data_IF_916586336593
#
_entry.id   IF_916586336593
#
_cell.length_a   1.000
_cell.length_b   1.000
_cell.length_c   1.000
_cell.angle_alpha   90.00
_cell.angle_beta   90.00
_cell.angle_gamma   90.00
#
_symmetry.space_group_name_H-M   'P 1'
#
loop_
_entity.id
_entity.type
_entity.pdbx_description
1 polymer ?
#
# COMPACT_ATOMS: atom_id res chain seq x y z
N UNK A 1 -39.92 21.28 -77.70
CA UNK A 1 -38.86 21.76 -77.25
C UNK A 1 -38.49 21.07 -75.66
N UNK A 2 -38.49 19.75 -75.09
CA UNK A 2 -38.71 19.45 -73.72
C UNK A 2 -37.18 19.19 -73.14
N UNK A 3 -36.38 20.28 -72.13
CA UNK A 3 -35.20 19.85 -71.63
C UNK A 3 -35.52 19.37 -70.03
N UNK A 4 -35.09 18.17 -70.18
CA UNK A 4 -34.91 17.17 -69.32
C UNK A 4 -33.57 17.62 -68.19
N UNK A 5 -34.30 18.04 -66.61
CA UNK A 5 -32.71 18.08 -65.64
C UNK A 5 -32.74 16.66 -65.12
N UNK A 6 -31.49 16.70 -64.90
CA UNK A 6 -30.81 15.35 -64.73
C UNK A 6 -30.19 15.92 -63.21
N UNK A 7 -31.49 15.27 -62.37
CA UNK A 7 -30.57 15.34 -60.96
C UNK A 7 -29.62 14.04 -60.55
N UNK A 8 -28.52 14.75 -60.45
CA UNK A 8 -27.64 13.94 -59.58
C UNK A 8 -27.33 13.63 -58.13
N UNK A 9 -28.01 12.71 -57.72
CA UNK A 9 -28.12 12.49 -55.81
C UNK A 9 -26.86 11.99 -55.87
N UNK A 10 -26.17 12.73 -54.86
CA UNK A 10 -24.62 12.70 -54.10
C UNK A 10 -25.34 12.25 -52.85
N UNK A 11 -24.88 10.52 -52.67
CA UNK A 11 -24.78 9.63 -51.52
C UNK A 11 -23.79 9.69 -50.24
N UNK A 12 -24.16 10.83 -49.29
CA UNK A 12 -22.73 10.67 -48.03
C UNK A 12 -22.80 9.59 -47.56
N UNK A 13 -21.90 9.11 -47.81
CA UNK A 13 -21.91 8.08 -46.87
C UNK A 13 -21.02 7.81 -45.60
N UNK A 14 -21.73 8.55 -44.00
CA UNK A 14 -21.40 8.92 -43.14
C UNK A 14 -20.45 7.42 -42.67
N UNK A 15 -19.53 7.67 -42.27
CA UNK A 15 -18.39 6.95 -41.79
C UNK A 15 -18.31 6.82 -40.12
N UNK A 16 -19.71 5.97 -39.51
CA UNK A 16 -19.08 5.92 -37.97
C UNK A 16 -18.19 4.90 -37.51
N UNK A 17 -17.03 5.68 -36.90
CA UNK A 17 -16.13 5.41 -36.13
C UNK A 17 -16.59 4.95 -34.65
N UNK A 18 -16.60 3.61 -34.51
CA UNK A 18 -16.92 3.24 -33.15
C UNK A 18 -15.47 3.29 -32.14
N UNK A 19 -15.48 4.31 -31.58
CA UNK A 19 -14.13 4.64 -30.82
C UNK A 19 -14.39 3.41 -29.96
N UNK A 20 -13.86 3.07 -29.53
CA UNK A 20 -13.45 1.57 -28.31
C UNK A 20 -13.35 2.73 -26.77
N UNK A 21 -13.99 3.33 -26.31
CA UNK A 21 -13.61 3.52 -24.93
C UNK A 21 -13.26 2.22 -24.24
N UNK A 22 -11.48 2.13 -24.21
CA UNK A 22 -11.74 1.22 -23.06
C UNK A 22 -11.86 1.67 -21.85
N UNK A 23 -12.58 0.15 -21.28
CA UNK A 23 -12.92 0.49 -19.83
C UNK A 23 -11.65 0.71 -19.28
N UNK A 24 -11.10 1.91 -18.23
CA UNK A 24 -9.97 1.82 -17.52
C UNK A 24 -11.09 1.44 -15.98
N UNK A 25 -10.12 -0.24 -15.68
CA UNK A 25 -10.27 -0.80 -14.41
C UNK A 25 -10.39 0.35 -13.80
N UNK A 26 -10.40 0.86 -12.59
CA UNK A 26 -10.06 1.25 -11.09
C UNK A 26 -9.78 0.04 -10.51
N UNK A 27 -8.21 0.12 -10.10
CA UNK A 27 -7.48 -0.69 -9.24
C UNK A 27 -7.97 -0.88 -7.81
N UNK A 28 -8.92 -2.01 -7.60
CA UNK A 28 -9.74 -2.06 -6.44
C UNK A 28 -9.21 -1.22 -5.10
N UNK A 29 -9.53 -0.98 -3.98
CA UNK A 29 -9.33 0.18 -2.90
C UNK A 29 -9.01 -1.20 -2.08
N UNK A 30 -9.22 -2.02 -1.91
CA UNK A 30 -8.36 -3.05 -0.78
C UNK A 30 -7.09 -3.95 -1.63
N UNK A 31 -6.54 -3.87 -1.14
CA UNK A 31 -5.20 -5.36 -1.56
C UNK A 31 -6.34 -6.77 -1.62
N UNK A 32 -5.85 -7.36 -2.69
CA UNK A 32 -6.21 -8.83 -3.11
C UNK A 32 -5.10 -9.76 -2.27
N UNK A 33 -5.83 -10.99 -1.41
CA UNK A 33 -4.33 -11.36 -1.10
C UNK A 33 -4.90 -13.00 -2.07
N UNK A 34 -3.42 -13.69 -2.75
CA UNK A 34 -3.20 -14.55 -3.03
C UNK A 34 -2.60 -16.54 -2.54
N UNK A 35 -1.76 -15.84 -1.03
CA UNK A 35 -1.73 -17.02 -0.21
C UNK A 35 -0.76 -16.52 0.64
N UNK A 36 -0.07 -17.41 1.46
CA UNK A 36 0.82 -17.23 2.34
C UNK A 36 2.16 -17.33 1.80
N UNK A 37 2.95 -15.93 2.31
CA UNK A 37 4.38 -15.64 2.08
C UNK A 37 5.20 -16.18 3.71
N UNK A 38 6.76 -15.92 3.13
CA UNK A 38 7.65 -16.08 4.31
C UNK A 38 7.55 -14.48 4.65
N UNK A 39 7.97 -14.49 6.32
CA UNK A 39 8.00 -13.03 6.72
C UNK A 39 9.29 -12.46 6.41
N UNK A 40 9.29 -11.35 6.46
CA UNK A 40 10.70 -10.88 6.63
C UNK A 40 12.04 -11.29 7.52
N UNK A 41 13.17 -11.34 7.32
CA UNK A 41 13.72 -12.01 8.47
C UNK A 41 14.16 -11.20 9.31
N UNK A 42 13.91 -9.50 9.02
CA UNK A 42 14.09 -8.91 10.63
C UNK A 42 12.37 -9.07 11.01
N UNK A 43 11.31 -9.10 10.50
CA UNK A 43 10.29 -9.44 11.30
C UNK A 43 10.58 -10.69 12.02
N UNK A 44 10.61 -11.50 11.57
CA UNK A 44 10.80 -12.88 12.33
C UNK A 44 12.06 -12.52 13.62
N UNK A 45 12.98 -11.87 13.38
CA UNK A 45 13.80 -11.91 14.50
C UNK A 45 13.17 -10.65 15.74
N UNK A 46 12.25 -9.85 15.34
CA UNK A 46 11.63 -8.94 15.72
C UNK A 46 10.40 -9.33 16.48
N UNK A 47 9.94 -10.54 16.18
CA UNK A 47 8.78 -11.45 16.83
C UNK A 47 9.54 -11.93 17.67
N UNK A 48 10.64 -13.10 17.86
CA UNK A 48 11.09 -13.71 18.88
C UNK A 48 11.99 -12.66 20.16
N UNK A 49 12.08 -11.80 19.91
CA UNK A 49 12.25 -10.70 21.13
C UNK A 49 11.27 -9.73 21.54
N UNK A 50 10.33 -9.47 20.63
CA UNK A 50 9.08 -8.80 21.16
C UNK A 50 7.37 -9.88 21.09
N UNK A 51 7.62 -10.88 21.53
CA UNK A 51 6.49 -11.89 21.28
C UNK A 51 5.00 -11.23 21.41
N UNK A 52 5.02 -9.99 22.25
CA UNK A 52 3.66 -9.04 22.40
C UNK A 52 3.20 -8.21 21.06
N UNK A 53 4.59 -8.45 20.56
CA UNK A 53 3.92 -7.15 19.35
C UNK A 53 3.73 -7.95 18.10
N UNK A 54 3.59 -9.35 18.55
CA UNK A 54 3.72 -10.18 17.58
C UNK A 54 2.01 -11.34 17.71
N UNK A 55 1.52 -11.18 18.99
CA UNK A 55 0.83 -11.72 18.89
C UNK A 55 -0.74 -10.63 19.12
N UNK A 56 -2.25 -11.51 18.91
CA UNK A 56 -2.96 -10.38 18.87
C UNK A 56 -4.37 -11.71 18.77
N UNK A 57 -5.11 -12.17 19.73
CA UNK A 57 -5.97 -12.84 20.40
C UNK A 57 -7.31 -12.55 19.97
N UNK A 58 -7.56 -11.46 19.37
CA UNK A 58 -9.08 -10.74 18.87
C UNK A 58 -9.48 -11.25 17.10
N UNK A 59 -8.50 -12.15 16.33
CA UNK A 59 -8.95 -12.16 15.13
C UNK A 59 -9.19 -11.08 14.14
N UNK A 60 -9.70 -11.56 12.81
CA UNK A 60 -10.12 -9.96 12.18
C UNK A 60 -11.47 -9.82 12.55
N UNK A 61 -11.88 -8.77 12.70
CA UNK A 61 -12.71 -8.15 12.99
C UNK A 61 -13.53 -7.52 11.67
N UNK A 62 -12.72 -7.79 11.22
CA UNK A 62 -13.08 -6.91 9.17
C UNK A 62 -12.48 -5.37 9.42
N UNK A 63 -12.28 -4.50 8.40
CA UNK A 63 -11.84 -3.24 7.87
C UNK A 63 -12.39 -2.39 9.03
N UNK A 64 -10.87 -1.87 9.55
CA UNK A 64 -11.85 -0.61 10.35
C UNK A 64 -12.80 0.45 9.73
N UNK A 65 -13.87 0.50 9.94
CA UNK A 65 -14.35 1.70 9.75
C UNK A 65 -14.05 3.22 9.70
N UNK A 66 -13.62 3.59 8.48
CA UNK A 66 -13.53 5.28 8.41
C UNK A 66 -14.22 6.33 9.10
N UNK A 67 -13.94 7.00 10.17
CA UNK A 67 -14.57 8.29 10.23
C UNK A 67 -13.80 9.15 10.37
N UNK A 68 -14.32 10.74 10.13
CA UNK A 68 -13.18 11.71 10.26
C UNK A 68 -11.75 11.70 11.00
N UNK A 69 -12.69 11.13 12.23
CA UNK A 69 -11.37 11.64 13.13
C UNK A 69 -10.36 10.74 13.26
N UNK A 70 -10.94 9.36 13.03
CA UNK A 70 -10.09 8.49 12.70
C UNK A 70 -9.00 8.52 11.49
N UNK A 71 -9.27 9.53 10.50
CA UNK A 71 -8.94 10.00 9.42
C UNK A 71 -7.84 10.83 9.78
N UNK A 72 -8.31 12.07 10.52
CA UNK A 72 -7.64 12.87 11.27
C UNK A 72 -6.50 12.36 11.92
N UNK A 73 -6.91 11.08 12.66
CA UNK A 73 -5.78 10.34 13.75
C UNK A 73 -4.35 9.61 12.68
N UNK A 74 -4.88 8.97 11.63
CA UNK A 74 -3.85 8.76 11.02
C UNK A 74 -3.07 9.38 9.98
N UNK A 75 -3.61 10.53 9.49
CA UNK A 75 -2.51 11.73 8.55
C UNK A 75 -2.10 12.40 10.08
N UNK A 76 -2.26 12.71 11.43
CA UNK A 76 -1.39 13.32 12.25
C UNK A 76 -0.46 12.63 12.79
N UNK A 77 -0.41 11.43 13.14
CA UNK A 77 0.63 9.89 13.87
C UNK A 77 0.93 10.18 12.49
N UNK A 78 0.69 9.62 11.31
CA UNK A 78 2.50 9.36 9.73
C UNK A 78 2.91 10.91 10.02
N UNK A 79 2.22 12.37 10.12
CA UNK A 79 3.31 13.41 9.94
C UNK A 79 4.16 13.13 11.05
N UNK A 80 3.29 13.10 12.58
CA UNK A 80 4.20 13.53 13.54
C UNK A 80 5.66 12.37 13.60
N UNK A 81 5.44 11.28 13.34
CA UNK A 81 6.48 10.04 13.05
C UNK A 81 7.20 10.48 12.55
N UNK A 82 7.05 10.93 10.96
CA UNK A 82 7.07 11.29 9.76
C UNK A 82 8.90 12.71 10.34
N UNK A 83 8.37 13.57 11.25
CA UNK A 83 8.70 14.72 11.30
C UNK A 83 9.90 14.70 13.03
N UNK A 84 9.54 13.44 13.55
CA UNK A 84 10.71 13.06 14.97
C UNK A 84 11.54 12.34 14.71
N UNK A 85 11.35 11.39 14.16
CA UNK A 85 12.15 10.63 13.93
C UNK A 85 13.13 10.47 13.04
N UNK A 86 14.30 10.79 13.32
CA UNK A 86 15.36 10.64 12.31
C UNK A 86 15.38 9.83 10.91
N UNK A 87 15.96 9.86 10.21
CA UNK A 87 16.24 8.48 9.01
C UNK A 87 17.62 8.49 9.07
N UNK A 88 17.65 6.61 9.58
CA UNK A 88 19.26 6.49 9.82
C UNK A 88 19.07 4.86 9.31
N UNK A 89 20.35 4.03 8.88
CA UNK A 89 19.75 3.04 8.74
C UNK A 89 20.15 2.05 9.44
N UNK A 90 19.98 0.54 9.56
CA UNK A 90 20.69 -0.53 10.61
C UNK A 90 22.04 -0.35 10.94
N UNK A 91 22.45 -0.26 9.64
CA UNK A 91 24.32 -0.27 10.03
C UNK A 91 24.85 1.04 10.33
N UNK A 92 23.91 2.24 10.52
CA UNK A 92 24.61 3.44 10.69
C UNK A 92 24.00 3.25 11.96
N UNK A 93 23.13 2.65 12.96
CA UNK A 93 22.66 2.69 13.91
C UNK A 93 23.26 1.22 15.24
N UNK A 94 22.87 0.24 15.11
CA UNK A 94 23.17 -1.00 15.14
C UNK A 94 24.40 -2.17 14.74
N UNK A 95 25.39 -1.25 13.65
CA UNK A 95 26.20 -2.08 12.93
C UNK A 95 25.89 -3.52 11.96
N UNK A 96 24.69 -3.74 11.65
CA UNK A 96 23.91 -4.57 11.60
C UNK A 96 23.36 -4.78 9.88
N UNK A 97 23.12 -5.40 9.30
CA UNK A 97 21.66 -5.01 7.77
C UNK A 97 20.81 -4.88 7.96
N UNK A 98 20.34 -5.11 9.31
CA UNK A 98 18.81 -5.43 8.85
C UNK A 98 18.82 -5.90 10.25
N UNK A 99 17.68 -4.38 11.45
CA UNK A 99 16.92 -4.65 12.17
C UNK A 99 15.63 -4.25 12.93
N UNK A 100 14.64 -4.83 12.64
CA UNK A 100 13.53 -3.88 13.43
C UNK A 100 13.72 -3.73 14.33
N UNK A 101 13.10 -2.56 15.01
CA UNK A 101 12.92 -1.87 16.38
C UNK A 101 11.80 -0.89 16.29
N UNK A 102 11.29 -0.89 17.85
CA UNK A 102 10.37 0.44 17.80
C UNK A 102 11.39 1.21 17.99
N UNK A 103 11.50 2.75 17.02
CA UNK A 103 12.75 3.47 17.55
C UNK A 103 12.00 4.93 18.48
N UNK A 104 13.33 5.15 18.67
CA UNK A 104 12.99 6.41 20.05
C UNK A 104 13.36 7.81 19.22
N UNK A 105 14.57 7.58 18.64
CA UNK A 105 15.22 8.54 18.17
C UNK A 105 15.45 8.76 16.57
N UNK A 106 16.16 8.03 16.44
CA UNK A 106 16.10 7.20 14.60
C UNK A 106 15.47 5.59 14.19
N UNK A 107 16.02 5.39 13.17
CA UNK A 107 15.29 4.77 12.48
C UNK A 107 15.45 4.34 11.15
N UNK A 108 14.71 3.36 10.55
CA UNK A 108 14.68 3.36 9.15
C UNK A 108 13.29 2.58 8.47
N UNK A 109 13.00 2.43 7.70
CA UNK A 109 11.54 2.70 6.87
C UNK A 109 10.70 1.24 7.62
N UNK A 110 11.30 0.40 8.08
CA UNK A 110 10.10 -0.61 8.86
C UNK A 110 9.70 -0.26 10.54
N UNK A 111 11.24 0.47 10.83
CA UNK A 111 11.52 0.89 12.45
C UNK A 111 9.86 2.37 12.40
N UNK A 112 10.01 3.04 11.23
CA UNK A 112 8.79 3.90 11.37
C UNK A 112 7.88 3.09 11.11
N UNK A 113 7.67 2.26 10.45
CA UNK A 113 6.41 1.83 10.07
C UNK A 113 5.82 1.02 11.66
N UNK A 114 6.81 0.64 12.19
CA UNK A 114 6.39 -0.50 13.62
C UNK A 114 5.79 0.92 14.42
N UNK A 115 6.62 1.75 14.27
CA UNK A 115 6.35 3.07 15.50
C UNK A 115 4.81 3.62 14.75
N UNK A 116 4.63 3.75 14.03
CA UNK A 116 3.58 4.20 13.53
C UNK A 116 2.02 3.39 13.97
N UNK A 117 2.28 2.19 13.56
CA UNK A 117 1.40 0.97 13.97
C UNK A 117 1.02 0.86 15.72
N UNK A 118 2.42 1.44 16.81
CA UNK A 118 2.14 1.10 17.88
C UNK A 118 1.41 2.50 18.03
N UNK A 119 1.54 3.72 17.54
CA UNK A 119 0.84 4.96 17.73
C UNK A 119 -0.51 4.70 17.52
N UNK A 120 -0.75 4.46 16.76
CA UNK A 120 -1.87 3.65 15.74
C UNK A 120 -2.84 2.86 17.39
N UNK A 121 -2.18 1.95 17.23
CA UNK A 121 -2.93 0.90 18.41
C UNK A 121 -2.95 1.67 19.41
N UNK A 122 -2.46 2.61 20.15
CA UNK A 122 -2.66 3.27 21.79
C UNK A 122 -4.25 4.13 21.21
N UNK A 123 -3.87 4.72 20.06
CA UNK A 123 -5.14 5.63 19.55
C UNK A 123 -6.33 4.40 19.59
N UNK A 124 -6.41 3.35 19.70
CA UNK A 124 -7.26 2.42 19.75
C UNK A 124 -7.78 2.24 18.20
N UNK A 125 -7.03 2.15 17.29
CA UNK A 125 -7.00 0.84 16.35
C UNK A 125 -6.97 -0.75 16.44
N UNK A 126 -7.34 -1.41 15.82
CA UNK A 126 -7.35 -2.88 15.89
C UNK A 126 -5.74 -3.19 15.29
N UNK A 127 -5.29 -3.89 15.84
CA UNK A 127 -4.18 -4.34 15.51
C UNK A 127 -4.47 -4.96 13.90
N UNK A 128 -5.31 -6.04 14.23
CA UNK A 128 -5.95 -6.37 12.76
C UNK A 128 -6.11 -5.36 11.15
N UNK A 129 -5.96 -4.28 11.73
CA UNK A 129 -6.54 -3.27 10.52
C UNK A 129 -4.93 -2.66 10.47
N UNK A 130 -3.41 -2.84 11.03
CA UNK A 130 -2.59 -1.66 10.63
C UNK A 130 -1.46 -2.85 10.62
N UNK A 131 -0.91 -3.07 9.71
CA UNK A 131 -0.56 -4.33 8.67
C UNK A 131 1.18 -3.93 8.24
N UNK A 132 1.86 -4.71 8.66
CA UNK A 132 3.32 -4.22 8.09
C UNK A 132 3.06 -4.66 6.67
N UNK A 133 3.85 -3.93 5.57
CA UNK A 133 3.81 -4.49 4.30
C UNK A 133 5.11 -3.68 3.39
N UNK A 134 5.46 -4.79 2.89
CA UNK A 134 6.46 -5.07 2.04
C UNK A 134 6.30 -4.44 0.53
N UNK A 135 6.85 -3.52 -0.22
CA UNK A 135 6.93 -2.85 -1.26
C UNK A 135 8.36 -2.97 -2.05
N UNK A 136 8.38 -3.04 -3.54
CA UNK A 136 9.11 -2.17 -3.99
C UNK A 136 9.04 -0.88 -4.84
N UNK A 137 10.29 -0.26 -4.36
CA UNK A 137 10.26 1.17 -5.01
C UNK A 137 10.43 1.16 -6.71
N UNK A 138 9.86 2.41 -6.95
CA UNK A 138 10.04 2.26 -8.44
C UNK A 138 11.85 1.93 -9.19
N UNK A 139 12.80 2.18 -8.29
CA UNK A 139 14.22 1.43 -9.06
C UNK A 139 14.28 0.12 -8.40
N UNK A 140 12.94 -0.88 -7.98
CA UNK A 140 13.45 -1.84 -7.43
C UNK A 140 14.07 -2.39 -6.10
N UNK A 141 14.56 -1.35 -5.25
CA UNK A 141 14.67 -1.57 -4.00
C UNK A 141 13.58 -1.72 -3.01
N UNK A 142 13.96 -2.72 -2.05
CA UNK A 142 12.87 -2.77 -0.80
C UNK A 142 12.23 -1.82 -0.11
N UNK A 143 11.17 -2.22 0.27
CA UNK A 143 10.78 -0.64 1.11
C UNK A 143 9.52 -1.32 2.18
N UNK A 144 9.43 -0.62 2.99
CA UNK A 144 8.46 -0.85 4.94
C UNK A 144 7.59 0.22 4.45
N UNK A 145 6.63 -0.31 4.48
CA UNK A 145 5.42 1.01 4.87
C UNK A 145 4.21 -0.09 5.94
N UNK A 146 3.38 0.95 6.49
CA UNK A 146 2.37 0.48 7.04
C UNK A 146 0.96 0.87 6.33
N UNK A 147 0.02 -0.64 6.41
CA UNK A 147 -1.21 -0.67 5.75
C UNK A 147 -1.79 -0.15 7.02
N UNK A 148 -2.86 1.24 6.30
CA UNK A 148 -4.12 0.92 7.21
C UNK A 148 -5.50 0.05 6.46
N UNK A 149 -6.04 -0.81 7.08
CA UNK A 149 -7.29 -1.76 6.58
C UNK A 149 -8.46 -0.95 6.84
N UNK A 150 -9.13 -0.28 5.81
CA UNK A 150 -10.67 0.31 6.33
C UNK A 150 -11.53 -0.24 5.26
N UNK A 151 -13.07 0.20 5.63
CA UNK A 151 -13.71 0.25 4.73
C UNK A 151 -14.46 1.02 3.62
N UNK A 152 -13.10 1.68 3.07
CA UNK A 152 -12.85 2.78 2.03
C UNK A 152 -11.60 2.39 1.17
N UNK A 153 -11.04 1.51 1.45
CA UNK A 153 -9.70 0.82 1.38
C UNK A 153 -8.72 1.06 1.84
N UNK A 154 -7.26 0.18 1.38
CA UNK A 154 -6.46 -0.35 2.26
C UNK A 154 -5.19 1.65 1.98
N UNK A 155 -5.23 2.27 2.90
CA UNK A 155 -4.58 3.40 2.99
C UNK A 155 -2.84 3.20 3.15
N UNK A 156 -1.92 3.81 3.06
CA UNK A 156 -0.39 3.04 3.03
C UNK A 156 -0.15 4.55 3.70
N UNK A 157 0.88 4.68 5.13
CA UNK A 157 1.98 5.34 5.60
C UNK A 157 2.62 5.19 5.58
N UNK A 158 3.91 6.19 4.70
CA UNK A 158 5.31 5.71 4.30
C UNK A 158 6.02 6.78 4.96
N UNK A 159 7.68 6.70 5.53
CA UNK A 159 8.42 7.69 6.08
C UNK A 159 8.91 8.46 4.88
N UNK A 160 8.87 7.93 3.73
CA UNK A 160 9.06 8.88 2.55
C UNK A 160 8.08 10.26 2.07
N UNK A 161 7.03 10.15 2.80
CA UNK A 161 5.85 11.05 2.10
C UNK A 161 5.10 11.21 3.47
N UNK A 162 4.36 12.53 3.63
CA UNK A 162 3.58 12.69 4.86
C UNK A 162 2.10 12.56 3.96
N UNK A 163 2.04 12.67 2.76
CA UNK A 163 0.59 12.59 1.85
C UNK A 163 0.20 10.99 2.30
N UNK A 164 -0.82 10.56 3.12
CA UNK A 164 -1.77 9.51 3.09
C UNK A 164 -2.22 9.00 1.87
N UNK A 165 -1.96 8.00 1.08
CA UNK A 165 -2.92 7.69 -0.03
C UNK A 165 -3.34 5.94 0.22
N UNK A 166 -4.31 5.84 -0.73
CA UNK A 166 -5.05 4.28 -0.83
C UNK A 166 -3.43 3.98 -1.82
N UNK A 167 -3.58 2.78 -1.38
CA UNK A 167 -2.32 1.82 -1.91
C UNK A 167 -1.89 1.62 -3.60
N UNK A 168 -3.21 1.65 -4.08
CA UNK A 168 -3.71 2.09 -5.40
C UNK A 168 -3.06 3.66 -6.13
N UNK A 169 -2.76 3.98 -5.16
CA UNK A 169 -2.41 5.82 -5.53
C UNK A 169 -0.76 6.01 -5.44
N UNK A 170 -0.02 4.72 -4.73
CA UNK A 170 1.57 4.64 -4.95
C UNK A 170 1.67 4.34 -6.13
N UNK A 171 3.19 4.55 -6.33
CA UNK A 171 4.02 4.13 -7.31
C UNK A 171 4.49 2.62 -7.27
N UNK A 172 4.47 2.12 -6.27
CA UNK A 172 5.14 0.93 -5.19
C UNK A 172 4.64 -0.21 -6.00
N UNK A 173 5.19 -1.37 -5.85
CA UNK A 173 4.83 -2.60 -6.61
C UNK A 173 4.47 -3.38 -4.79
N UNK A 174 3.47 -3.89 -4.52
CA UNK A 174 2.96 -4.14 -3.68
C UNK A 174 3.53 -6.09 -3.28
N UNK A 175 4.09 -6.45 -2.63
CA UNK A 175 4.94 -7.88 -2.33
C UNK A 175 4.02 -8.59 -1.84
N UNK A 176 3.79 -8.36 -0.38
CA UNK A 176 3.83 -9.11 1.05
C UNK A 176 2.87 -8.14 1.46
N UNK A 177 2.02 -8.57 2.81
CA UNK A 177 2.02 -7.79 4.01
C UNK A 177 1.70 -8.89 5.27
N UNK A 178 1.66 -8.26 6.82
CA UNK A 178 0.96 -9.29 7.62
C UNK A 178 -0.24 -9.63 7.14
N UNK A 179 -1.05 -11.08 8.03
CA UNK A 179 -2.11 -11.20 8.32
C UNK A 179 -2.95 -10.33 8.88
N UNK A 180 -4.24 -10.37 8.31
CA UNK A 180 -4.91 -9.67 9.46
C UNK A 180 -5.51 -10.68 10.46
N UNK A 181 -5.38 -11.03 10.58
CA UNK A 181 -5.61 -13.17 11.62
C UNK A 181 -4.85 -12.98 12.56
N UNK A 182 -3.47 -12.72 12.32
CA UNK A 182 -2.06 -13.23 12.95
C UNK A 182 -1.09 -12.57 12.52
N UNK A 183 -0.80 -11.98 13.08
CA UNK A 183 0.64 -10.79 13.09
C UNK A 183 1.63 -11.43 12.46
N UNK A 184 2.25 -12.66 12.98
CA UNK A 184 3.20 -13.21 12.90
C UNK A 184 3.26 -14.13 11.48
N UNK A 185 2.01 -13.74 10.65
CA UNK A 185 2.05 -14.43 9.46
C UNK A 185 1.88 -13.38 8.46
N UNK A 186 2.24 -14.59 6.86
CA UNK A 186 2.47 -12.86 5.73
C UNK A 186 1.69 -13.86 5.10
N UNK A 187 1.27 -12.85 4.15
CA UNK A 187 0.62 -12.91 2.94
C UNK A 187 0.97 -12.64 1.47
N UNK A 188 0.83 -13.00 0.55
CA UNK A 188 1.18 -12.10 -0.91
C UNK A 188 -0.02 -11.25 -1.29
N UNK A 189 0.39 -10.36 -1.72
CA UNK A 189 -0.69 -9.49 -1.92
C UNK A 189 -0.75 -9.69 -3.89
N UNK A 190 -1.86 -9.40 -4.93
CA UNK A 190 -1.81 -9.69 -5.53
C UNK A 190 -1.42 -7.69 -6.18
N UNK A 191 -0.90 -7.85 -6.90
CA UNK A 191 -0.75 -5.90 -7.31
C UNK A 191 -1.28 -6.33 -9.11
N UNK A 192 -2.25 -6.60 -9.08
CA UNK A 192 -2.53 -6.22 -10.57
C UNK A 192 -2.38 -4.95 -11.48
N UNK A 193 -1.17 -4.56 -10.88
CA UNK A 193 -0.52 -3.17 -12.02
C UNK A 193 0.39 -4.46 -12.90
N UNK A 194 0.97 -3.85 -14.15
CA UNK A 194 1.61 -4.47 -14.92
C UNK A 194 2.98 -3.76 -14.16
N UNK A 195 3.87 -5.20 -13.89
CA UNK A 195 5.73 -5.08 -13.72
C UNK A 195 5.35 -4.35 -15.23
N UNK A 196 6.17 -3.26 -15.09
CA UNK A 196 6.83 -2.63 -16.44
C UNK A 196 8.10 -3.60 -16.50
N UNK A 197 8.12 -4.53 -17.26
CA UNK A 197 9.32 -5.68 -17.43
C UNK A 197 10.07 -4.56 -18.73
N UNK A 198 10.75 -3.95 -18.02
CA UNK A 198 11.77 -3.23 -19.25
C UNK A 198 12.59 -4.24 -20.22
N UNK A 199 12.26 -4.46 -20.93
CA UNK A 199 13.22 -5.35 -22.38
C UNK A 199 14.76 -4.60 -22.11
N UNK A 200 15.65 -5.76 -21.49
CA UNK A 200 16.63 -5.69 -21.89
C UNK A 200 16.88 -5.93 -23.30
N UNK A 201 17.03 -4.95 -24.20
CA UNK A 201 18.00 -5.21 -25.48
C UNK A 201 19.26 -5.28 -25.47
#
# INVERSE_FOLDING_TARGET
MSFQFLLRGYAAIALFTFGCLGLAHAAPANMTITGDAAPPIGHYQFCRENPTECSYAGGDAGPAILTEDRWKTIVKINYAVNTTIRPMTDMDLYGVEEKWAIPTTAGDCEDFALLKRKDLIDAGFSPSDLLMTVVLQPNGEGHAVLTVRTDRGDFVLDNMRNKVKLWSETEYTFLKRQSADDPARWVKIQDGRAVAVGSLK
#
